data_IF_097958862694
#
_entry.id   IF_097958862694
#
_cell.length_a   1.000
_cell.length_b   1.000
_cell.length_c   1.000
_cell.angle_alpha   90.00
_cell.angle_beta   90.00
_cell.angle_gamma   90.00
#
_symmetry.space_group_name_H-M   'P 1'
#
loop_
_entity.id
_entity.type
_entity.pdbx_description
1 polymer ?
#
# COMPACT_ATOMS: atom_id res chain seq x y z
N UNK A 1 -15.38 -6.67 4.71
CA UNK A 1 -16.44 -7.72 4.24
C UNK A 1 -16.24 -8.19 3.10
N UNK A 2 -17.04 -6.97 2.12
CA UNK A 2 -16.84 -6.70 0.77
C UNK A 2 -15.29 -7.68 0.44
N UNK A 3 -14.57 -7.62 0.39
CA UNK A 3 -12.94 -7.79 0.11
C UNK A 3 -12.87 -9.18 0.48
N UNK A 4 -13.50 -9.69 1.56
CA UNK A 4 -13.69 -10.98 1.75
C UNK A 4 -14.38 -12.22 0.54
N UNK A 5 -15.65 -11.80 0.89
CA UNK A 5 -16.57 -12.57 -0.28
C UNK A 5 -15.96 -12.26 -1.58
N UNK A 6 -15.07 -11.06 -2.25
CA UNK A 6 -14.83 -11.31 -3.35
C UNK A 6 -13.68 -12.27 -3.45
N UNK A 7 -12.91 -12.25 -2.56
CA UNK A 7 -11.78 -13.11 -2.00
C UNK A 7 -12.14 -14.99 -2.78
N UNK A 8 -13.24 -15.04 -2.10
CA UNK A 8 -13.95 -16.43 -1.71
C UNK A 8 -14.60 -16.89 -3.00
N UNK A 9 -15.23 -15.57 -3.71
CA UNK A 9 -16.11 -15.97 -5.20
C UNK A 9 -14.28 -16.12 -6.13
N UNK A 10 -13.45 -16.13 -6.11
CA UNK A 10 -12.07 -16.19 -7.02
C UNK A 10 -11.22 -14.79 -7.61
N UNK A 11 -11.81 -13.91 -6.73
CA UNK A 11 -11.64 -12.45 -7.17
C UNK A 11 -10.11 -12.40 -6.31
N UNK A 12 -9.16 -11.74 -7.23
CA UNK A 12 -7.94 -11.22 -6.64
C UNK A 12 -7.89 -9.92 -6.71
N UNK A 13 -6.01 -9.53 -6.80
CA UNK A 13 -5.66 -7.82 -6.85
C UNK A 13 -5.89 -7.16 -8.11
N UNK A 14 -6.19 -8.39 -8.89
CA UNK A 14 -5.98 -8.03 -10.45
C UNK A 14 -7.25 -7.62 -11.09
N UNK A 15 -8.74 -7.97 -10.13
CA UNK A 15 -9.71 -7.99 -10.41
C UNK A 15 -10.53 -6.85 -9.81
N UNK A 16 -9.90 -6.33 -9.15
CA UNK A 16 -10.58 -4.98 -8.00
C UNK A 16 -9.48 -4.20 -7.19
N UNK A 17 -9.90 -3.25 -7.09
CA UNK A 17 -9.09 -1.84 -6.72
C UNK A 17 -9.53 -1.26 -5.25
N UNK A 18 -9.24 -1.89 -3.95
CA UNK A 18 -9.95 -0.91 -2.90
C UNK A 18 -9.38 0.78 -2.69
N UNK A 19 -10.45 1.40 -3.11
CA UNK A 19 -9.56 2.99 -2.56
C UNK A 19 -10.13 3.19 -1.49
N UNK A 20 -8.98 3.98 -0.63
CA UNK A 20 -9.39 3.73 0.69
C UNK A 20 -8.74 4.95 1.12
N UNK A 21 -9.44 5.83 1.83
CA UNK A 21 -9.65 7.03 2.51
C UNK A 21 -8.56 7.19 3.54
N UNK A 22 -7.34 8.03 3.07
CA UNK A 22 -6.39 8.95 4.28
C UNK A 22 -6.04 10.30 4.63
N UNK A 23 -5.81 10.94 5.60
CA UNK A 23 -5.50 12.07 5.79
C UNK A 23 -6.82 12.62 6.38
N UNK A 24 -8.10 11.66 6.91
CA UNK A 24 -9.26 12.32 6.92
C UNK A 24 -9.04 13.17 8.74
N UNK A 25 -9.87 14.54 8.78
CA UNK A 25 -9.90 15.08 9.99
C UNK A 25 -10.74 13.79 11.02
N UNK A 26 -9.81 13.90 12.27
CA UNK A 26 -10.35 12.77 13.39
C UNK A 26 -9.93 11.61 13.25
N UNK A 27 -9.63 11.12 12.12
CA UNK A 27 -8.93 9.48 11.73
C UNK A 27 -7.37 9.45 11.90
N UNK A 28 -7.04 8.60 12.67
CA UNK A 28 -5.80 8.43 13.07
C UNK A 28 -4.65 7.48 11.94
N UNK A 29 -3.20 7.56 11.73
CA UNK A 29 -2.55 7.15 11.03
C UNK A 29 -2.80 5.33 11.06
N UNK A 30 -2.59 5.28 12.33
CA UNK A 30 -3.25 3.96 12.82
C UNK A 30 -4.54 2.98 12.18
N UNK A 31 -5.84 3.41 12.79
CA UNK A 31 -6.49 3.12 12.02
C UNK A 31 -6.77 3.08 10.20
N UNK A 32 -5.79 4.39 9.76
CA UNK A 32 -5.84 4.34 8.20
C UNK A 32 -4.68 3.02 7.70
N UNK A 33 -3.50 2.69 8.17
CA UNK A 33 -2.48 1.67 8.39
C UNK A 33 -3.80 0.20 8.30
N UNK A 34 -4.30 0.34 9.41
CA UNK A 34 -4.84 -0.74 9.87
C UNK A 34 -6.05 -1.54 8.62
N UNK A 35 -6.70 -0.41 8.12
CA UNK A 35 -7.32 -0.82 7.00
C UNK A 35 -6.81 -1.31 5.55
N UNK A 36 -5.63 -0.30 5.39
CA UNK A 36 -4.86 -0.81 3.99
C UNK A 36 -4.12 -2.58 4.09
N UNK A 37 -3.51 -2.44 5.33
CA UNK A 37 -3.06 -3.38 5.44
C UNK A 37 -3.84 -5.21 5.72
N UNK A 38 -5.60 -5.01 5.98
CA UNK A 38 -6.22 -5.70 5.91
C UNK A 38 -6.68 -6.02 4.72
N UNK A 39 -6.55 -4.99 3.56
CA UNK A 39 -6.98 -5.19 2.47
C UNK A 39 -5.33 -6.07 1.38
N UNK A 40 -4.69 -6.03 1.79
CA UNK A 40 -3.33 -6.65 1.42
C UNK A 40 -3.28 -8.16 2.01
N UNK A 41 -4.02 -8.16 3.62
CA UNK A 41 -4.34 -9.46 4.15
C UNK A 41 -5.50 -10.40 3.42
N UNK A 42 -6.08 -9.57 2.91
CA UNK A 42 -7.16 -10.07 2.16
C UNK A 42 -6.99 -10.69 1.15
N UNK A 43 -5.85 -10.22 0.08
CA UNK A 43 -5.58 -10.72 -1.11
C UNK A 43 -5.56 -9.71 -2.43
N UNK A 44 -6.03 -8.51 -1.57
CA UNK A 44 -6.87 -7.27 -2.95
C UNK A 44 -5.79 -6.07 -2.69
N UNK A 45 -5.96 -5.74 -3.62
CA UNK A 45 -4.68 -3.97 -3.79
C UNK A 45 -5.78 -2.97 -3.54
N UNK A 46 -4.88 -2.29 -2.17
CA UNK A 46 -5.37 -1.15 -1.37
C UNK A 46 -4.75 -0.24 -2.74
N UNK A 47 -5.55 0.90 -2.66
CA UNK A 47 -5.71 2.33 -3.22
C UNK A 47 -5.91 2.87 -2.85
N UNK A 48 -4.80 4.02 -1.78
CA UNK A 48 -4.75 5.21 -1.00
C UNK A 48 -5.00 6.23 -1.85
N UNK A 49 -6.29 6.55 -1.07
CA UNK A 49 -6.76 8.27 -1.40
C UNK A 49 -6.37 9.39 -0.57
N UNK A 50 -6.04 10.54 -1.06
CA UNK A 50 -5.59 10.97 0.16
C UNK A 50 -6.89 12.20 0.19
N UNK A 51 -7.63 12.69 1.25
CA UNK A 51 -8.83 13.29 1.80
C UNK A 51 -8.28 15.20 1.31
N UNK A 52 -8.82 15.36 0.50
CA UNK A 52 -9.75 17.16 0.11
C UNK A 52 -10.40 17.49 0.41
N UNK A 53 -10.80 18.22 1.17
CA UNK A 53 -12.15 18.98 1.63
C UNK A 53 -12.68 20.00 -0.12
N UNK A 54 -13.87 19.71 -0.06
CA UNK A 54 -14.97 20.16 -1.48
C UNK A 54 -14.39 21.03 -1.27
N UNK A 55 -14.42 22.06 -0.53
CA UNK A 55 -13.88 23.94 -0.60
C UNK A 55 -12.72 24.06 -0.64
N UNK A 56 -11.67 23.29 -1.08
CA UNK A 56 -10.36 23.50 -0.69
C UNK A 56 -9.68 23.73 -1.77
N UNK A 57 -9.04 24.89 -1.67
CA UNK A 57 -8.60 25.78 -2.87
C UNK A 57 -6.87 25.57 -3.00
N UNK A 58 -6.83 24.33 -2.62
CA UNK A 58 -5.40 23.38 -2.65
C UNK A 58 -5.34 21.85 -2.43
N UNK A 59 -4.69 21.39 -3.12
CA UNK A 59 -4.95 19.65 -3.55
C UNK A 59 -4.03 18.92 -2.80
N UNK A 60 -2.91 19.69 -2.10
CA UNK A 60 -2.20 19.49 -0.76
C UNK A 60 -3.14 19.41 0.32
N UNK A 61 -4.17 19.25 0.59
CA UNK A 61 -4.65 19.28 1.94
C UNK A 61 -3.93 18.47 3.40
N UNK A 62 -3.40 19.00 4.24
CA UNK A 62 -3.24 17.54 5.51
C UNK A 62 -4.14 18.32 6.32
N UNK A 63 -5.12 17.44 7.13
CA UNK A 63 -5.35 17.65 8.12
C UNK A 63 -5.08 17.87 9.54
N UNK A 64 -5.44 18.26 11.02
CA UNK A 64 -4.55 18.64 12.24
C UNK A 64 -4.49 16.96 12.37
N UNK A 65 -2.98 16.96 12.59
CA UNK A 65 -2.69 15.33 13.53
C UNK A 65 -1.94 14.58 12.26
N UNK A 66 -1.54 15.57 11.08
CA UNK A 66 -1.54 14.30 9.87
C UNK A 66 -0.11 15.47 9.57
N UNK A 67 0.64 14.93 8.89
CA UNK A 67 2.16 15.47 7.83
C UNK A 67 1.54 15.19 6.72
N UNK A 68 2.49 15.98 5.48
CA UNK A 68 2.53 15.57 4.67
C UNK A 68 3.37 14.26 4.14
N UNK A 69 4.58 14.37 4.71
CA UNK A 69 5.35 12.84 4.71
C UNK A 69 4.84 11.80 4.50
N UNK A 70 3.65 11.61 6.23
CA UNK A 70 3.17 10.20 6.16
C UNK A 70 2.05 9.90 4.94
N UNK A 71 1.49 11.31 4.72
CA UNK A 71 0.54 10.83 3.61
C UNK A 71 1.21 10.74 2.54
N UNK A 72 2.28 11.12 1.85
CA UNK A 72 2.56 10.94 0.94
C UNK A 72 3.55 9.35 0.94
N UNK A 73 4.14 9.06 1.91
CA UNK A 73 4.78 7.65 2.14
C UNK A 73 3.97 6.70 2.10
N UNK A 74 2.85 7.00 2.84
CA UNK A 74 1.54 5.81 2.65
C UNK A 74 0.73 5.61 0.96
N UNK A 75 0.94 6.84 0.47
CA UNK A 75 0.68 6.65 -0.70
C UNK A 75 1.27 6.02 -1.96
N UNK A 76 2.84 6.37 -1.45
CA UNK A 76 3.81 5.72 -2.23
C UNK A 76 3.98 3.89 -1.76
N UNK A 77 3.82 3.78 -0.49
CA UNK A 77 3.57 2.40 -0.43
C UNK A 77 2.83 1.86 -0.85
N UNK A 78 1.46 2.03 -0.88
CA UNK A 78 0.50 1.25 -1.00
C UNK A 78 0.19 1.17 -2.79
N UNK A 79 0.29 1.97 -3.34
CA UNK A 79 0.11 1.90 -4.62
C UNK A 79 1.06 1.19 -5.34
N UNK A 80 1.83 0.69 -5.21
CA UNK A 80 2.64 0.27 -5.58
C UNK A 80 3.19 -1.60 -5.01
N UNK A 81 2.37 -2.18 -5.45
CA UNK A 81 2.72 -3.91 -5.26
C UNK A 81 3.45 -4.29 -5.50
N UNK A 82 4.34 -3.74 -5.99
CA UNK A 82 5.90 -4.23 -6.03
C UNK A 82 6.80 -3.94 -4.61
N UNK A 83 6.23 -2.44 -3.77
CA UNK A 83 6.63 -2.08 -2.59
C UNK A 83 6.11 -3.54 -1.39
N UNK A 84 5.03 -3.57 -1.04
CA UNK A 84 4.03 -4.09 -0.09
C UNK A 84 4.44 -5.72 -0.45
N UNK A 85 4.38 -6.14 -1.57
CA UNK A 85 5.32 -7.65 -2.17
C UNK A 85 6.19 -7.96 -1.47
N UNK A 86 7.00 -7.07 -1.50
CA UNK A 86 8.47 -7.32 -1.50
C UNK A 86 8.86 -7.27 0.49
N UNK A 87 8.32 -6.04 0.91
CA UNK A 87 8.64 -5.45 2.55
C UNK A 87 7.51 -4.96 3.15
N UNK A 88 7.74 -5.03 4.47
CA UNK A 88 6.72 -4.58 5.18
C UNK A 88 6.70 -3.14 5.20
N UNK A 89 5.66 -2.54 5.83
CA UNK A 89 5.33 -0.57 5.83
C UNK A 89 6.50 0.15 6.79
N UNK A 90 6.31 -0.62 7.75
CA UNK A 90 7.82 -0.44 8.57
C UNK A 90 9.32 -0.21 8.42
N UNK A 91 9.16 -0.71 7.17
CA UNK A 91 10.79 -0.66 6.80
C UNK A 91 11.01 0.29 5.62
N UNK A 92 9.45 0.54 4.74
CA UNK A 92 9.76 1.38 3.46
C UNK A 92 10.23 2.84 4.33
N UNK A 93 11.20 3.63 3.45
CA UNK A 93 11.53 4.98 3.82
C UNK A 93 11.63 5.35 2.34
N UNK A 94 11.31 6.06 1.76
CA UNK A 94 10.96 6.99 0.55
C UNK A 94 12.27 7.53 -0.02
N UNK A 95 12.91 7.04 -1.11
CA UNK A 95 14.19 7.45 -1.80
C UNK A 95 15.10 6.52 -0.90
N UNK A 96 15.14 5.03 -0.25
CA UNK A 96 16.21 4.67 -0.15
C UNK A 96 16.49 3.74 -1.67
N UNK A 97 17.72 4.02 -1.98
CA UNK A 97 18.04 3.52 -3.34
C UNK A 97 18.11 1.82 -3.24
N UNK A 98 17.15 1.13 -3.87
CA UNK A 98 17.05 0.12 -4.22
C UNK A 98 18.66 -0.97 -4.11
N UNK A 99 19.22 -1.30 -3.21
CA UNK A 99 20.15 -2.11 -3.19
C UNK A 99 20.64 -3.04 -4.05
N UNK A 100 21.19 -2.87 -4.56
CA UNK A 100 21.32 -3.78 -5.92
C UNK A 100 21.82 -5.12 -5.35
N UNK A 101 20.98 -5.91 -5.24
CA UNK A 101 21.12 -7.71 -4.61
C UNK A 101 22.40 -7.99 -5.76
N UNK A 102 23.78 -8.68 -5.08
CA UNK A 102 24.22 -8.99 -5.96
C UNK A 102 24.15 -10.39 -6.85
N UNK A 103 24.17 -10.43 -8.16
CA UNK A 103 23.58 -11.51 -8.97
C UNK A 103 23.89 -12.77 -8.62
N UNK A 104 24.97 -13.28 -7.58
CA UNK A 104 24.69 -14.38 -7.05
C UNK A 104 24.07 -14.81 -6.48
N UNK A 105 22.95 -14.31 -5.62
CA UNK A 105 21.74 -14.56 -4.73
C UNK A 105 21.00 -14.96 -5.83
N UNK A 106 20.48 -14.20 -7.61
CA UNK A 106 19.72 -15.01 -7.95
C UNK A 106 19.73 -16.38 -8.92
N UNK A 107 21.24 -17.05 -8.72
CA UNK A 107 21.32 -18.31 -9.12
C UNK A 107 20.74 -19.69 -8.66
N UNK A 108 20.58 -19.15 -7.06
CA UNK A 108 20.03 -20.65 -6.20
C UNK A 108 18.39 -20.86 -6.49
N UNK A 109 18.27 -19.81 -7.17
CA UNK A 109 16.19 -19.94 -7.09
C UNK A 109 15.38 -20.65 -8.29
N UNK A 110 16.60 -21.13 -9.15
CA UNK A 110 16.19 -21.61 -10.84
C UNK A 110 16.26 -22.96 -10.95
N UNK A 111 17.84 -24.03 -9.95
CA UNK A 111 17.43 -25.08 -10.22
C UNK A 111 16.21 -26.38 -9.43
N UNK A 112 15.89 -25.89 -9.28
CA UNK A 112 14.15 -26.77 -9.05
C UNK A 112 12.40 -27.11 -9.47
N UNK A 113 13.27 -27.53 -11.08
CA UNK A 113 11.90 -27.64 -12.04
C UNK A 113 12.68 -28.19 -13.32
N UNK A 114 13.13 -28.81 -13.48
CA UNK A 114 13.55 -29.76 -14.38
C UNK A 114 12.95 -31.08 -14.40
N UNK A 115 12.36 -31.96 -14.21
CA UNK A 115 11.64 -33.19 -14.66
C UNK A 115 10.70 -33.43 -15.36
#
# INVERSE_FOLDING_TARGET
>A
RVAALLRSHGFDRHDATFYCLIGFPGQSPEECLYRLDLLIELGMNPYPMRFTPLNSLRRQYVAKGWTEDLLMRMSAYYQAPALWRSDKWENFQPGKKIVEVPAEQAIMGVCYGAT
#
